data_IF_705528025940
#
_entry.id   IF_705528025940
#
_cell.length_a   1.000
_cell.length_b   1.000
_cell.length_c   1.000
_cell.angle_alpha   90.00
_cell.angle_beta   90.00
_cell.angle_gamma   90.00
#
_symmetry.space_group_name_H-M   'P 1'
#
loop_
_entity.id
_entity.type
_entity.pdbx_description
1 polymer ?
#
# COMPACT_ATOMS: atom_id res chain seq x y z
N UNK A 1 -2.53 24.91 4.23
CA UNK A 1 -2.71 24.83 2.52
C UNK A 1 -3.76 23.46 2.56
N UNK A 2 -4.76 24.09 2.31
CA UNK A 2 -5.98 23.12 2.61
C UNK A 2 -5.91 21.55 2.07
N UNK A 3 -5.91 20.57 2.26
CA UNK A 3 -5.11 18.95 2.09
C UNK A 3 -6.44 19.17 0.68
N UNK A 4 -5.78 19.53 -0.23
CA UNK A 4 -6.92 18.70 -1.59
C UNK A 4 -7.35 17.37 -1.14
N UNK A 5 -8.49 16.76 -0.89
CA UNK A 5 -9.04 15.44 -0.63
C UNK A 5 -8.67 14.48 -1.78
N UNK A 6 -7.67 14.18 -1.85
CA UNK A 6 -7.50 13.14 -3.25
C UNK A 6 -8.09 12.14 -3.71
N UNK A 7 -9.61 12.60 -4.58
CA UNK A 7 -10.71 11.57 -4.16
C UNK A 7 -10.33 10.60 -5.04
N UNK A 8 -10.90 9.29 -5.21
CA UNK A 8 -10.63 7.70 -5.93
C UNK A 8 -10.10 8.22 -7.68
N UNK A 9 -11.16 8.93 -7.90
CA UNK A 9 -10.76 9.62 -8.99
C UNK A 9 -9.46 9.99 -9.78
N UNK A 10 -8.76 10.61 -8.98
CA UNK A 10 -7.69 11.21 -9.04
C UNK A 10 -6.34 10.19 -9.00
N UNK A 11 -6.49 8.83 -8.90
CA UNK A 11 -5.66 7.78 -9.12
C UNK A 11 -5.69 7.42 -10.20
N UNK A 12 -4.22 6.79 -10.94
CA UNK A 12 -4.10 5.96 -11.91
C UNK A 12 -4.86 4.46 -11.99
N UNK A 13 -5.39 4.26 -13.01
CA UNK A 13 -6.37 2.86 -12.87
C UNK A 13 -5.41 1.77 -12.10
N UNK A 14 -4.19 1.66 -12.50
CA UNK A 14 -3.47 0.67 -12.11
C UNK A 14 -3.47 0.60 -10.30
N UNK A 15 -3.21 1.92 -9.62
CA UNK A 15 -3.50 1.77 -8.40
C UNK A 15 -5.27 1.93 -7.72
N UNK A 16 -5.75 2.09 -8.47
CA UNK A 16 -7.17 2.04 -7.94
C UNK A 16 -8.04 0.34 -8.21
N UNK A 17 -6.97 -0.10 -9.17
CA UNK A 17 -7.22 -2.07 -9.37
C UNK A 17 -6.30 -2.85 -8.14
N UNK A 18 -5.34 -2.20 -7.72
CA UNK A 18 -4.76 -2.87 -6.82
C UNK A 18 -5.81 -2.68 -5.41
N UNK A 19 -6.24 -1.03 -5.15
CA UNK A 19 -7.02 -1.30 -3.87
C UNK A 19 -7.62 -1.65 -4.09
N UNK A 20 -8.86 -2.36 -5.33
CA UNK A 20 -9.80 -3.31 -5.31
C UNK A 20 -9.63 -4.81 -4.80
N UNK A 21 -8.34 -5.06 -5.37
CA UNK A 21 -8.06 -6.37 -5.18
C UNK A 21 -7.47 -6.32 -3.26
N UNK A 22 -7.03 -5.43 -2.86
CA UNK A 22 -6.91 -5.65 -1.50
C UNK A 22 -8.28 -5.36 -0.55
N UNK A 23 -9.36 -4.92 -1.21
CA UNK A 23 -10.90 -4.38 -0.64
C UNK A 23 -11.33 -6.14 -0.60
N UNK A 24 -11.37 -6.76 -1.99
CA UNK A 24 -11.75 -8.28 -2.16
C UNK A 24 -11.47 -9.21 -1.35
N UNK A 25 -10.15 -8.83 -0.70
CA UNK A 25 -9.17 -9.53 0.23
C UNK A 25 -10.15 -9.29 1.60
N UNK A 26 -10.30 -7.92 1.96
CA UNK A 26 -10.84 -7.68 3.37
C UNK A 26 -12.05 -7.44 3.26
N UNK A 27 -13.01 -8.14 2.32
CA UNK A 27 -14.79 -7.50 2.23
C UNK A 27 -15.27 -8.90 2.90
N UNK A 28 -14.68 -9.77 3.39
CA UNK A 28 -15.57 -10.74 3.64
C UNK A 28 -15.62 -10.64 5.33
N UNK A 29 -14.66 -9.81 5.73
CA UNK A 29 -14.28 -9.45 7.09
C UNK A 29 -15.38 -8.73 7.63
N UNK A 30 -15.17 -7.37 6.14
CA UNK A 30 -16.03 -6.43 6.48
C UNK A 30 -17.81 -6.84 6.42
N UNK A 31 -18.27 -8.12 5.90
CA UNK A 31 -19.47 -8.13 5.65
C UNK A 31 -20.53 -9.56 6.77
N UNK A 32 -18.74 -9.51 7.51
CA UNK A 32 -18.98 -10.45 8.73
C UNK A 32 -18.96 -11.97 8.67
N UNK A 33 -18.35 -12.15 7.20
CA UNK A 33 -18.40 -13.72 6.66
C UNK A 33 -17.38 -14.40 7.36
N UNK A 34 -16.07 -13.94 7.65
CA UNK A 34 -15.37 -14.38 7.96
C UNK A 34 -14.13 -13.09 8.86
N UNK A 35 -13.08 -14.26 9.76
CA UNK A 35 -12.42 -13.60 10.79
C UNK A 35 -11.30 -12.96 9.76
N UNK A 36 -10.65 -12.08 9.93
CA UNK A 36 -9.34 -11.95 9.77
C UNK A 36 -8.02 -12.60 9.96
N UNK A 37 -8.48 -13.07 11.44
CA UNK A 37 -7.45 -14.51 11.29
C UNK A 37 -7.60 -16.01 10.07
N UNK A 38 -8.76 -16.31 9.82
CA UNK A 38 -9.13 -16.50 8.98
C UNK A 38 -8.35 -16.10 7.63
N UNK A 39 -9.02 -15.30 6.91
CA UNK A 39 -8.27 -14.43 5.95
C UNK A 39 -6.27 -14.63 5.89
N UNK A 40 -5.81 -14.39 6.77
CA UNK A 40 -4.85 -14.40 6.80
C UNK A 40 -4.17 -15.79 6.81
N UNK A 41 -4.70 -16.82 7.39
CA UNK A 41 -4.10 -18.23 7.44
C UNK A 41 -4.37 -18.60 5.73
N UNK A 42 -5.54 -18.33 5.17
CA UNK A 42 -5.95 -18.74 3.63
C UNK A 42 -5.29 -18.20 2.52
N UNK A 43 -4.70 -16.82 2.58
CA UNK A 43 -4.11 -15.90 1.48
C UNK A 43 -2.78 -16.11 2.38
N UNK A 44 -2.07 -16.56 3.12
CA UNK A 44 -0.66 -16.01 3.71
C UNK A 44 -0.56 -15.00 4.01
N UNK A 45 -1.51 -14.22 3.72
CA UNK A 45 -1.36 -12.49 4.36
C UNK A 45 -1.16 -12.20 6.62
N UNK A 46 -0.06 -11.30 6.64
CA UNK A 46 0.19 -11.10 8.06
C UNK A 46 -1.18 -10.51 8.47
N UNK A 47 -1.25 -11.04 9.98
CA UNK A 47 -2.21 -9.78 10.21
C UNK A 47 -2.60 -9.13 10.43
N UNK A 48 -1.63 -8.33 11.18
CA UNK A 48 -1.19 -7.14 10.94
C UNK A 48 -1.60 -6.26 9.87
N UNK A 49 -1.26 -6.80 9.07
CA UNK A 49 -1.39 -6.25 7.54
C UNK A 49 -3.02 -5.75 7.16
N UNK A 50 -3.78 -7.26 7.58
CA UNK A 50 -4.95 -6.85 7.35
C UNK A 50 -6.00 -6.16 8.49
N UNK A 51 -5.55 -6.09 9.53
CA UNK A 51 -6.13 -4.94 10.61
C UNK A 51 -5.76 -3.47 10.19
N UNK A 52 -4.49 -3.26 9.38
CA UNK A 52 -4.09 -2.05 8.97
C UNK A 52 -4.60 -1.46 7.67
N UNK A 53 -5.54 -2.46 6.63
CA UNK A 53 -6.32 -2.67 5.85
C UNK A 53 -7.54 -2.14 6.42
N UNK A 54 -8.06 -2.80 7.20
CA UNK A 54 -9.21 -2.75 7.46
C UNK A 54 -9.17 -1.05 7.95
N UNK A 55 -8.60 -0.80 9.40
CA UNK A 55 -8.73 0.26 9.67
C UNK A 55 -8.46 1.59 8.61
N UNK A 56 -7.50 1.66 7.52
CA UNK A 56 -7.45 3.23 7.21
C UNK A 56 -8.83 2.39 6.02
N UNK A 57 -9.53 1.27 5.41
CA UNK A 57 -10.77 1.41 4.75
C UNK A 57 -11.92 1.74 5.84
N UNK A 58 -11.63 1.80 7.23
CA UNK A 58 -12.93 2.57 7.82
C UNK A 58 -12.96 3.77 8.48
N UNK A 59 -11.40 4.39 7.72
CA UNK A 59 -11.21 5.76 7.66
C UNK A 59 -11.30 6.29 6.52
N UNK A 60 -10.79 5.93 5.83
CA UNK A 60 -10.83 6.74 4.13
C UNK A 60 -11.35 5.86 2.87
N UNK A 61 -12.50 4.87 3.33
CA UNK A 61 -12.99 3.94 2.16
C UNK A 61 -11.81 3.47 1.33
N UNK A 62 -12.17 3.02 0.45
CA UNK A 62 -11.67 2.20 -0.80
C UNK A 62 -9.74 3.30 -1.20
N UNK A 63 -9.78 4.45 -0.91
CA UNK A 63 -8.76 5.34 -1.28
C UNK A 63 -7.53 4.58 0.08
N UNK A 64 -8.16 4.81 1.22
CA UNK A 64 -7.15 3.83 2.15
C UNK A 64 -6.19 2.98 2.12
N UNK A 65 -7.17 2.01 1.08
CA UNK A 65 -6.31 0.68 0.23
C UNK A 65 -5.48 0.84 -0.70
N UNK A 66 -5.28 2.39 -1.24
CA UNK A 66 -4.16 3.31 -2.18
C UNK A 66 -2.62 3.17 -1.53
N UNK A 67 -1.60 2.42 -2.09
CA UNK A 67 -0.26 2.29 -1.39
C UNK A 67 0.07 4.11 -1.59
N UNK A 68 0.06 4.81 -0.11
CA UNK A 68 0.67 6.14 0.20
C UNK A 68 2.62 5.53 -0.49
N UNK A 69 2.69 5.71 -1.43
CA UNK A 69 3.96 5.87 -2.29
C UNK A 69 4.94 6.66 -0.69
N UNK A 70 5.46 5.94 -0.29
CA UNK A 70 6.67 6.42 0.65
C UNK A 70 7.50 7.92 0.20
N UNK A 71 7.10 8.75 1.22
CA UNK A 71 7.86 10.02 0.37
C UNK A 71 9.58 9.81 0.68
N UNK A 72 10.14 8.89 1.14
CA UNK A 72 11.27 8.35 0.92
C UNK A 72 11.92 7.33 -0.26
N UNK A 73 10.73 7.26 -0.81
CA UNK A 73 11.49 6.33 -2.26
C UNK A 73 12.26 7.54 -3.40
N UNK A 74 13.49 6.78 -3.49
CA UNK A 74 14.54 7.21 -3.89
C UNK A 74 15.22 8.49 -3.58
N UNK A 75 15.20 8.73 -1.96
CA UNK A 75 16.31 9.58 -1.52
C UNK A 75 17.26 8.49 -0.89
N UNK A 76 18.13 9.16 -1.23
CA UNK A 76 19.15 8.47 -0.60
C UNK A 76 20.03 9.42 0.13
N UNK A 77 20.01 9.63 1.63
CA UNK A 77 20.58 10.39 2.21
C UNK A 77 22.21 10.03 2.09
N UNK A 78 22.98 9.76 0.88
CA UNK A 78 24.23 9.33 0.62
C UNK A 78 24.87 9.60 -0.35
N UNK A 79 25.94 10.89 -0.21
CA UNK A 79 26.40 11.54 -1.40
C UNK A 79 26.37 10.81 -2.40
N UNK A 80 26.64 11.71 -3.52
CA UNK A 80 26.90 11.64 -4.92
C UNK A 80 27.51 10.72 -5.32
N UNK A 81 28.72 10.73 -5.13
CA UNK A 81 30.03 10.39 -5.19
C UNK A 81 30.15 8.92 -5.01
N UNK A 82 29.43 8.41 -3.65
CA UNK A 82 29.57 7.01 -2.97
C UNK A 82 28.29 6.23 -3.73
N UNK A 83 27.50 6.68 -4.52
CA UNK A 83 26.41 6.24 -5.23
C UNK A 83 27.16 5.76 -6.38
N UNK A 84 27.66 6.40 -7.06
CA UNK A 84 28.83 6.19 -8.38
C UNK A 84 29.65 5.36 -8.15
N UNK A 85 30.41 5.18 -7.23
CA UNK A 85 31.80 4.34 -6.80
C UNK A 85 30.78 3.07 -6.59
N UNK A 86 29.78 2.46 -5.97
CA UNK A 86 28.96 1.49 -5.65
C UNK A 86 28.39 1.14 -7.23
N UNK A 87 27.70 1.83 -8.12
CA UNK A 87 27.07 1.30 -9.45
C UNK A 87 28.23 0.98 -10.48
N UNK A 88 29.32 1.76 -10.73
CA UNK A 88 30.85 1.27 -11.37
C UNK A 88 30.93 -0.03 -11.62
N UNK A 89 31.11 -0.69 -10.13
CA UNK A 89 31.41 -2.01 -10.27
C UNK A 89 30.42 -3.04 -11.26
N UNK A 90 29.04 -2.87 -11.04
CA UNK A 90 27.79 -3.47 -11.75
C UNK A 90 27.62 -3.07 -13.00
N UNK A 91 28.67 -2.62 -13.84
CA UNK A 91 28.70 -2.53 -15.16
C UNK A 91 29.61 -3.08 -16.02
N UNK A 92 30.57 -3.84 -15.64
CA UNK A 92 31.93 -4.20 -16.20
C UNK A 92 31.78 -6.35 -16.10
#
# INVERSE_FOLDING_TARGET
MKNKEKCLTNFSEAKRKKATQKYNIIKPFILGEQSLSSISKSKGIALSTLYRWNKSYKEQGLKGLIYATRADKGTRKIEPMIIDEIERPALM
#
